data_IF_549857114274
#
_entry.id   IF_549857114274
#
_cell.length_a   1.000
_cell.length_b   1.000
_cell.length_c   1.000
_cell.angle_alpha   90.00
_cell.angle_beta   90.00
_cell.angle_gamma   90.00
#
_symmetry.space_group_name_H-M   'P 1'
#
loop_
_entity.id
_entity.type
_entity.pdbx_description
1 polymer ?
#
# COMPACT_ATOMS: atom_id res chain seq x y z
N UNK A 1 -13.25 -5.08 32.34
CA UNK A 1 -11.84 -4.65 31.86
C UNK A 1 -11.79 -5.14 30.42
N UNK A 2 -12.65 -6.13 29.82
CA UNK A 2 -12.46 -6.67 28.22
C UNK A 2 -13.36 -5.48 27.73
N UNK A 3 -13.89 -4.72 27.23
CA UNK A 3 -14.50 -3.45 26.75
C UNK A 3 -13.74 -2.94 26.20
N UNK A 4 -12.87 -1.98 27.26
CA UNK A 4 -11.37 -1.02 26.91
C UNK A 4 -10.87 -1.69 26.22
N UNK A 5 -9.97 -2.52 26.34
CA UNK A 5 -9.09 -3.00 24.83
C UNK A 5 -9.75 -3.36 23.39
N UNK A 6 -10.94 -3.75 23.43
CA UNK A 6 -11.69 -3.76 22.30
C UNK A 6 -12.25 -3.03 21.71
N UNK A 7 -12.26 -1.44 21.78
CA UNK A 7 -12.56 -0.27 22.23
C UNK A 7 -11.46 0.28 21.24
N UNK A 8 -10.09 0.25 21.72
CA UNK A 8 -9.02 0.89 21.77
C UNK A 8 -8.15 0.10 20.13
N UNK A 9 -8.27 -1.49 20.01
CA UNK A 9 -8.44 -2.16 18.63
C UNK A 9 -9.05 -1.44 17.27
N UNK A 10 -10.64 -1.38 17.69
CA UNK A 10 -10.86 -1.19 16.87
C UNK A 10 -10.48 0.58 16.38
N UNK A 11 -10.50 1.30 17.34
CA UNK A 11 -10.22 2.56 17.42
C UNK A 11 -8.57 3.08 16.01
N UNK A 12 -7.79 2.07 16.67
CA UNK A 12 -6.32 2.11 16.36
C UNK A 12 -6.82 1.38 14.55
N UNK A 13 -7.20 0.70 14.21
CA UNK A 13 -7.99 0.05 12.80
C UNK A 13 -8.36 1.61 12.18
N UNK A 14 -9.14 2.30 12.90
CA UNK A 14 -9.58 3.09 12.26
C UNK A 14 -9.09 4.22 11.72
N UNK A 15 -8.10 4.59 13.10
CA UNK A 15 -7.10 5.53 12.74
C UNK A 15 -6.18 5.52 11.83
N UNK A 16 -5.39 3.92 11.82
CA UNK A 16 -4.68 3.63 10.31
C UNK A 16 -5.60 4.00 9.10
N UNK A 17 -6.89 3.15 8.75
CA UNK A 17 -7.27 3.22 7.27
C UNK A 17 -7.54 4.93 7.37
N UNK A 18 -7.76 5.83 7.97
CA UNK A 18 -7.52 7.41 8.28
C UNK A 18 -6.21 7.83 7.58
N UNK A 19 -5.50 7.29 8.11
CA UNK A 19 -3.80 7.72 8.12
C UNK A 19 -3.10 7.41 6.34
N UNK A 20 -3.71 6.43 5.84
CA UNK A 20 -3.39 5.36 4.38
C UNK A 20 -4.20 6.30 4.07
N UNK A 21 -5.62 6.76 3.93
CA UNK A 21 -6.58 7.41 2.85
C UNK A 21 -5.67 9.29 2.83
N UNK A 22 -5.11 9.74 3.94
CA UNK A 22 -4.75 10.45 4.10
C UNK A 22 -3.07 11.01 2.79
N UNK A 23 -2.45 9.79 3.38
CA UNK A 23 -1.21 9.78 2.63
C UNK A 23 -1.46 9.33 1.28
N UNK A 24 -2.26 8.26 0.71
CA UNK A 24 -2.75 8.43 -0.67
C UNK A 24 -3.08 10.14 -1.00
N UNK A 25 -3.78 10.31 -0.40
CA UNK A 25 -4.39 11.72 -1.19
C UNK A 25 -3.27 12.61 -0.93
N UNK A 26 -2.38 12.92 0.01
CA UNK A 26 -1.10 14.14 0.00
C UNK A 26 -0.57 13.58 -1.20
N UNK A 27 0.23 12.68 -1.53
CA UNK A 27 0.74 11.57 -2.43
C UNK A 27 -0.30 12.22 -3.81
N UNK A 28 -1.01 12.29 -3.80
CA UNK A 28 -2.09 12.14 -5.66
C UNK A 28 -1.93 14.18 -5.30
N UNK A 29 -2.38 14.88 -4.35
CA UNK A 29 -2.39 15.95 -4.19
C UNK A 29 -0.71 16.82 -4.67
N UNK A 30 0.15 16.52 -4.17
CA UNK A 30 2.08 16.72 -4.60
C UNK A 30 2.09 16.20 -5.71
N UNK A 31 1.18 15.21 -6.46
CA UNK A 31 2.16 14.87 -7.99
C UNK A 31 2.63 14.43 -7.81
N UNK A 32 3.10 13.86 -9.18
CA UNK A 32 4.02 12.70 -9.86
C UNK A 32 5.08 13.05 -10.92
N UNK A 33 6.09 13.31 -10.80
CA UNK A 33 6.83 13.45 -11.98
C UNK A 33 6.45 13.01 -13.38
N UNK A 34 6.66 13.71 -14.01
CA UNK A 34 6.17 13.39 -15.51
C UNK A 34 7.32 12.81 -16.77
N UNK A 35 8.40 13.04 -16.20
CA UNK A 35 9.61 12.95 -17.18
C UNK A 35 10.33 11.28 -16.76
N UNK A 36 11.13 10.57 -17.71
CA UNK A 36 11.45 9.74 -17.57
C UNK A 36 12.41 9.21 -16.72
N UNK A 37 13.52 10.84 -16.57
CA UNK A 37 14.97 10.63 -15.89
C UNK A 37 13.89 10.86 -14.25
N UNK A 38 13.16 11.63 -14.29
CA UNK A 38 12.66 12.19 -12.98
C UNK A 38 11.98 10.77 -12.20
N UNK A 39 11.25 10.76 -13.25
CA UNK A 39 10.61 8.95 -12.63
C UNK A 39 11.36 7.77 -12.29
N UNK A 40 12.58 7.55 -12.89
CA UNK A 40 13.38 6.77 -12.26
C UNK A 40 14.21 7.11 -10.97
N UNK A 41 14.59 8.66 -10.78
CA UNK A 41 15.22 8.83 -10.11
C UNK A 41 14.01 8.99 -8.16
N UNK A 42 12.58 9.33 -8.91
CA UNK A 42 11.70 9.25 -7.73
C UNK A 42 11.43 7.49 -7.43
N UNK A 43 11.47 6.51 -8.12
CA UNK A 43 11.50 4.94 -8.01
C UNK A 43 12.25 4.55 -6.98
N UNK A 44 13.42 5.23 -7.39
CA UNK A 44 14.56 4.65 -7.06
C UNK A 44 14.82 5.17 -5.48
N UNK A 45 14.55 6.15 -5.41
CA UNK A 45 13.96 7.26 -3.70
C UNK A 45 12.83 6.13 -3.40
N UNK A 46 11.92 6.26 -3.64
CA UNK A 46 10.79 6.03 -3.30
C UNK A 46 11.34 4.47 -2.54
N UNK A 47 11.54 3.35 -3.49
CA UNK A 47 11.99 2.15 -2.88
C UNK A 47 13.10 1.90 -1.88
N UNK A 48 13.96 2.59 -1.69
CA UNK A 48 15.02 2.79 -1.02
C UNK A 48 14.65 3.34 0.79
N UNK A 49 13.58 4.23 0.32
CA UNK A 49 12.98 4.86 1.48
C UNK A 49 11.89 3.35 1.84
N UNK A 50 10.98 2.75 1.15
CA UNK A 50 10.44 1.83 1.79
C UNK A 50 11.02 0.80 2.19
N UNK A 51 12.13 0.36 1.32
CA UNK A 51 13.23 -0.83 1.95
C UNK A 51 13.69 -0.42 3.67
N UNK A 52 14.43 1.02 3.57
CA UNK A 52 14.79 1.18 4.69
C UNK A 52 13.75 1.00 6.06
N UNK A 53 12.25 1.51 5.52
CA UNK A 53 11.65 1.77 6.91
C UNK A 53 10.88 0.15 6.77
N UNK A 54 10.62 -0.96 6.00
CA UNK A 54 10.27 -2.02 6.26
C UNK A 54 11.28 -2.66 6.70
N UNK A 55 12.74 -2.35 6.95
CA UNK A 55 13.87 -3.26 7.26
C UNK A 55 13.56 -2.83 9.05
N UNK A 56 13.14 -1.32 9.56
CA UNK A 56 13.20 -0.90 10.77
C UNK A 56 11.73 -1.03 11.34
N UNK A 57 10.46 -1.94 10.29
CA UNK A 57 9.95 -2.25 11.12
C UNK A 57 8.52 -1.09 12.07
N UNK A 58 8.90 -0.20 12.01
CA UNK A 58 8.47 0.81 13.08
C UNK A 58 7.14 1.69 12.22
N UNK A 59 7.13 1.75 10.77
CA UNK A 59 6.03 2.56 10.19
C UNK A 59 5.62 1.54 8.85
N UNK A 60 5.28 0.67 8.72
CA UNK A 60 4.02 -0.12 7.64
C UNK A 60 3.61 0.84 6.74
N UNK A 61 3.07 1.70 7.07
CA UNK A 61 2.28 2.75 6.38
C UNK A 61 3.03 3.35 5.45
N UNK A 62 4.12 4.25 6.17
CA UNK A 62 5.01 4.43 5.39
C UNK A 62 5.74 3.90 4.38
N UNK A 63 6.25 2.95 4.80
CA UNK A 63 6.44 2.13 3.75
C UNK A 63 5.60 1.47 2.60
N UNK A 64 4.14 1.19 2.87
CA UNK A 64 3.39 1.05 1.85
C UNK A 64 3.25 2.47 0.66
N UNK A 65 3.51 3.44 1.24
CA UNK A 65 2.99 5.08 0.58
C UNK A 65 4.50 4.99 -0.27
N UNK A 66 5.38 4.68 -0.06
CA UNK A 66 6.59 4.43 -0.69
C UNK A 66 6.66 3.80 -1.79
N UNK A 67 6.14 2.33 -1.36
CA UNK A 67 6.05 1.64 -2.74
C UNK A 67 4.58 2.24 -3.49
N UNK A 68 3.62 2.66 -3.32
CA UNK A 68 2.57 3.05 -3.42
C UNK A 68 2.89 4.15 -4.67
N UNK A 69 3.95 4.91 -4.66
CA UNK A 69 4.48 6.13 -4.92
C UNK A 69 5.73 5.86 -6.36
N UNK A 70 6.08 4.48 -5.92
CA UNK A 70 7.03 3.80 -6.77
C UNK A 70 6.25 2.83 -8.11
N UNK A 71 5.52 2.24 -7.67
CA UNK A 71 4.16 2.32 -8.40
C UNK A 71 3.45 2.54 -9.55
N UNK A 72 3.52 4.21 -9.14
CA UNK A 72 2.76 5.18 -9.79
C UNK A 72 3.34 5.57 -10.92
N UNK A 73 4.80 6.03 -10.52
CA UNK A 73 5.59 6.20 -11.92
C UNK A 73 6.41 5.26 -12.92
N UNK A 74 5.85 3.81 -12.46
CA UNK A 74 7.05 2.62 -13.14
C UNK A 74 5.54 2.16 -14.23
N UNK A 75 6.08 2.40 -15.55
CA UNK A 75 5.82 1.62 -16.53
C UNK A 75 4.97 0.10 -16.96
N UNK A 76 5.19 -0.61 -15.98
CA UNK A 76 4.74 -2.25 -15.79
C UNK A 76 4.57 -2.27 -14.62
N UNK A 77 3.19 -1.82 -13.66
CA UNK A 77 2.96 -2.07 -12.03
C UNK A 77 2.90 -3.56 -11.85
N UNK A 78 1.97 -4.08 -12.27
CA UNK A 78 2.28 -5.67 -12.36
C UNK A 78 3.44 -6.51 -12.05
N UNK A 79 4.66 -6.01 -13.04
CA UNK A 79 5.67 -6.53 -13.09
C UNK A 79 6.18 -6.24 -11.63
N UNK A 80 6.34 -5.08 -11.13
CA UNK A 80 6.82 -4.53 -9.80
C UNK A 80 6.01 -5.29 -8.57
N UNK A 81 4.42 -5.29 -8.71
CA UNK A 81 4.09 -5.89 -7.74
C UNK A 81 4.49 -7.76 -7.23
N UNK A 82 5.37 -8.16 -8.48
CA UNK A 82 5.34 -9.31 -8.01
C UNK A 82 6.62 -9.60 -7.63
N UNK A 83 7.50 -8.48 -7.38
CA UNK A 83 8.70 -8.36 -6.75
C UNK A 83 8.84 -8.21 -5.71
N UNK A 84 7.41 -7.25 -5.48
CA UNK A 84 6.98 -6.98 -4.08
C UNK A 84 6.26 -7.57 -3.04
N UNK A 85 5.58 -8.99 -3.80
CA UNK A 85 5.01 -9.34 -2.92
C UNK A 85 6.19 -10.66 -2.49
N UNK A 86 7.41 -10.85 -2.92
CA UNK A 86 8.61 -11.86 -2.65
C UNK A 86 9.27 -11.23 -1.68
N UNK A 87 9.28 -9.35 -1.64
CA UNK A 87 10.41 -9.13 -1.09
C UNK A 87 9.87 -7.91 0.13
N UNK A 88 8.54 -7.67 0.11
CA UNK A 88 8.00 -7.16 1.01
C UNK A 88 7.65 -7.76 2.16
N UNK A 89 7.33 -7.73 3.20
CA UNK A 89 6.36 -8.48 4.39
C UNK A 89 4.91 -8.17 3.84
N UNK A 90 4.27 -9.07 4.50
CA UNK A 90 2.75 -9.13 4.55
C UNK A 90 2.15 -7.56 4.43
N UNK A 91 2.20 -7.49 5.92
CA UNK A 91 1.97 -6.04 6.38
C UNK A 91 1.66 -4.92 6.31
N UNK A 92 2.79 -5.18 5.26
CA UNK A 92 3.08 -3.92 4.15
C UNK A 92 2.09 -3.98 3.05
N UNK A 93 2.42 -4.75 2.10
CA UNK A 93 1.30 -5.41 1.11
C UNK A 93 -0.10 -5.24 1.41
N UNK A 94 -0.30 -5.41 2.48
CA UNK A 94 -2.07 -5.30 3.45
C UNK A 94 -2.39 -3.74 2.97
N UNK A 95 -1.57 -3.25 3.62
CA UNK A 95 -1.79 -1.73 3.21
C UNK A 95 -1.63 -0.88 2.07
N UNK A 96 -0.77 -1.63 1.53
CA UNK A 96 -0.30 -1.33 0.03
C UNK A 96 -1.30 -1.53 -0.97
N UNK A 97 -1.88 -2.39 -0.71
CA UNK A 97 -3.73 -3.05 -1.52
C UNK A 97 -4.66 -2.14 -1.22
N UNK A 98 -4.92 -2.13 0.06
CA UNK A 98 -5.84 -0.92 0.24
C UNK A 98 -5.44 0.80 -0.11
N UNK A 99 -4.07 0.73 -0.51
CA UNK A 99 -3.68 2.46 -1.01
C UNK A 99 -3.87 2.34 -2.45
N UNK A 100 -3.31 1.27 -3.44
CA UNK A 100 -4.06 0.85 -4.52
C UNK A 100 -5.25 0.85 -4.86
N UNK A 101 -6.02 0.15 -4.15
CA UNK A 101 -7.76 -0.07 -4.08
C UNK A 101 -8.28 1.46 -3.76
N UNK A 102 -8.16 2.74 -3.56
CA UNK A 102 -8.32 4.24 -3.05
C UNK A 102 -7.68 4.60 -4.48
N UNK A 103 -6.93 4.03 -5.24
CA UNK A 103 -6.49 4.62 -6.42
C UNK A 103 -6.86 3.93 -7.71
N UNK A 104 -7.90 4.19 -8.36
CA UNK A 104 -8.77 3.67 -9.40
C UNK A 104 -7.64 3.82 -10.56
N UNK A 105 -6.68 4.66 -10.85
CA UNK A 105 -5.73 5.05 -11.27
C UNK A 105 -4.73 3.44 -11.70
N UNK A 106 -4.72 2.94 -10.70
CA UNK A 106 -3.52 1.94 -10.79
C UNK A 106 -4.49 0.13 -10.86
N UNK A 107 -5.19 -0.12 -11.76
CA UNK A 107 -5.64 -1.20 -12.13
C UNK A 107 -5.07 -2.29 -12.05
N UNK A 108 -4.74 -2.42 -10.69
CA UNK A 108 -4.25 -4.29 -10.32
C UNK A 108 -5.04 -5.02 -10.27
N UNK A 109 -5.84 -5.44 -10.87
CA UNK A 109 -7.26 -6.16 -10.71
C UNK A 109 -6.97 -7.64 -9.80
N UNK A 110 -6.23 -8.20 -10.14
CA UNK A 110 -5.89 -9.65 -8.58
C UNK A 110 -4.80 -9.28 -7.56
N UNK A 111 -4.81 -8.02 -7.51
CA UNK A 111 -4.12 -8.02 -6.09
C UNK A 111 -4.41 -7.47 -4.95
N UNK A 112 -5.96 -6.76 -5.59
CA UNK A 112 -6.53 -6.01 -4.42
C UNK A 112 -7.71 -7.03 -4.26
N UNK A 113 -7.99 -8.10 -4.70
CA UNK A 113 -9.04 -8.99 -4.44
C UNK A 113 -9.38 -10.60 -3.51
N UNK A 114 -7.94 -9.85 -2.94
CA UNK A 114 -7.77 -11.47 -1.49
C UNK A 114 -7.56 -11.02 -0.22
N UNK A 115 -8.27 -9.57 -0.11
CA UNK A 115 -8.46 -8.78 1.10
C UNK A 115 -10.29 -8.27 1.79
N UNK A 116 -11.31 -9.79 1.47
CA UNK A 116 -12.45 -9.11 1.94
C UNK A 116 -13.77 -9.84 1.00
N UNK A 117 -13.66 -11.35 2.23
CA UNK A 117 -14.55 -11.83 1.51
C UNK A 117 -15.00 -13.25 1.96
N UNK A 118 -15.78 -13.71 2.91
CA UNK A 118 -15.96 -14.66 3.93
C UNK A 118 -16.37 -16.02 2.70
N UNK A 119 -15.85 -17.15 2.64
CA UNK A 119 -16.77 -18.37 2.25
C UNK A 119 -17.70 -18.71 2.12
N UNK A 120 -18.37 -18.86 0.38
CA UNK A 120 -19.29 -19.94 0.31
C UNK A 120 -19.35 -20.29 -1.42
N UNK A 121 -18.90 -21.26 -1.49
CA UNK A 121 -19.16 -21.58 -2.97
C UNK A 121 -19.68 -23.06 -2.89
N UNK A 122 -20.77 -23.23 -1.91
CA UNK A 122 -21.84 -24.62 -1.45
C UNK A 122 -22.20 -24.30 -2.76
N UNK A 123 -22.27 -25.80 -3.19
CA UNK A 123 -22.94 -27.03 -4.03
C UNK A 123 -23.75 -26.32 -4.97
N UNK A 124 -24.16 -26.28 -6.23
CA UNK A 124 -25.21 -27.68 -6.56
C UNK A 124 -24.95 -27.87 -8.14
#
# INVERSE_FOLDING_TARGET
MARAAKEEAEAEGAAQREQIKKAVNAAKDEGFPTDLEEKEAYFMSQVAKGESLCAEGSDNIEAALAFYKALRVYPQPKDLISIYDKTVPKDVLEILAEMVALDSGLKLGSFTTESGGPDNHGVE
#
